data_IF_033567791579
#
_entry.id   IF_033567791579
#
_cell.length_a   1.000
_cell.length_b   1.000
_cell.length_c   1.000
_cell.angle_alpha   90.00
_cell.angle_beta   90.00
_cell.angle_gamma   90.00
#
_symmetry.space_group_name_H-M   'P 1'
#
loop_
_entity.id
_entity.type
_entity.pdbx_description
1 polymer ?
#
# COMPACT_ATOMS: atom_id res chain seq x y z
N UNK A 1 4.08 9.37 58.18
CA UNK A 1 5.37 10.27 58.24
C UNK A 1 5.71 10.14 59.54
N UNK A 2 7.32 9.84 59.75
CA UNK A 2 8.68 10.23 58.86
C UNK A 2 8.98 9.18 58.16
N UNK A 3 10.03 9.05 57.49
CA UNK A 3 10.48 10.15 56.20
C UNK A 3 11.75 9.67 56.70
N UNK A 4 13.29 9.21 55.39
CA UNK A 4 14.38 9.90 55.03
C UNK A 4 14.84 8.04 54.94
N UNK A 5 15.55 7.38 53.90
CA UNK A 5 16.26 7.01 52.76
C UNK A 5 17.70 8.28 52.81
N UNK A 6 18.69 7.76 53.03
CA UNK A 6 19.01 8.27 52.03
C UNK A 6 20.84 6.76 51.51
N UNK A 7 20.92 6.68 50.45
CA UNK A 7 22.20 6.85 49.26
C UNK A 7 23.16 6.09 49.80
N UNK A 8 23.44 4.81 49.56
CA UNK A 8 24.63 4.14 48.59
C UNK A 8 24.86 3.92 46.73
N UNK A 9 25.21 5.66 46.72
CA UNK A 9 25.94 5.72 45.83
C UNK A 9 27.01 5.62 45.70
N UNK A 10 27.53 4.44 44.74
CA UNK A 10 28.64 3.86 44.14
C UNK A 10 29.35 4.34 43.19
N UNK A 11 30.24 5.38 43.42
CA UNK A 11 30.23 6.07 42.30
C UNK A 11 32.01 5.37 42.69
N UNK A 12 31.71 4.63 40.67
CA UNK A 12 32.84 4.06 40.28
C UNK A 12 33.51 5.16 39.45
N UNK A 13 34.41 5.82 40.26
CA UNK A 13 35.52 6.76 39.37
C UNK A 13 36.59 6.39 38.70
N UNK A 14 37.25 6.37 37.81
CA UNK A 14 38.62 5.35 36.62
C UNK A 14 38.53 4.43 36.86
N UNK A 15 37.55 3.84 35.54
CA UNK A 15 38.14 2.80 34.50
C UNK A 15 38.61 2.87 33.78
N UNK A 16 40.15 3.03 33.62
CA UNK A 16 40.83 3.59 32.21
C UNK A 16 41.17 2.10 31.68
N UNK A 17 40.29 1.60 31.04
CA UNK A 17 40.67 0.42 30.28
C UNK A 17 41.12 0.87 28.81
N UNK A 18 42.39 0.58 28.76
CA UNK A 18 43.00 0.82 27.11
C UNK A 18 42.69 -0.99 26.69
N UNK A 19 42.16 -1.13 25.26
CA UNK A 19 42.35 -1.52 24.29
C UNK A 19 42.95 -3.08 24.96
N UNK A 20 42.43 -4.68 25.02
CA UNK A 20 41.72 -5.40 24.39
C UNK A 20 41.35 -6.84 25.07
N UNK A 21 40.63 -6.88 26.35
CA UNK A 21 40.11 -7.93 26.97
C UNK A 21 39.06 -8.15 27.24
N UNK A 22 38.74 -8.69 26.37
CA UNK A 22 36.91 -9.47 26.28
C UNK A 22 36.51 -10.09 27.51
N UNK A 23 35.97 -10.02 28.18
CA UNK A 23 35.12 -10.54 29.30
C UNK A 23 33.80 -11.03 28.58
N UNK A 24 33.39 -12.30 28.09
CA UNK A 24 32.34 -12.86 28.11
C UNK A 24 31.60 -13.01 29.59
N UNK A 25 30.90 -12.70 29.97
CA UNK A 25 29.78 -13.48 31.29
C UNK A 25 28.39 -13.42 30.65
N UNK A 26 27.73 -14.65 30.58
CA UNK A 26 27.14 -15.27 28.72
C UNK A 26 25.29 -15.46 29.50
N UNK A 27 24.97 -15.60 28.14
CA UNK A 27 23.57 -16.18 28.49
C UNK A 27 22.62 -15.50 29.05
N UNK A 28 22.26 -13.95 28.33
CA UNK A 28 20.43 -14.36 28.16
C UNK A 28 20.31 -14.31 26.35
N UNK A 29 19.92 -15.28 25.82
CA UNK A 29 19.36 -14.86 24.36
C UNK A 29 18.13 -14.41 24.38
N UNK A 30 17.87 -12.65 24.18
CA UNK A 30 16.95 -12.14 23.94
C UNK A 30 17.35 -11.53 22.79
N UNK A 31 17.21 -11.86 21.55
CA UNK A 31 17.31 -10.88 20.42
C UNK A 31 16.92 -9.63 20.54
N UNK A 32 16.96 -8.57 21.22
CA UNK A 32 16.24 -7.28 20.83
C UNK A 32 17.08 -6.70 19.23
N UNK A 33 16.31 -6.82 18.13
CA UNK A 33 16.40 -6.17 17.30
C UNK A 33 16.49 -4.61 17.51
N UNK A 34 17.24 -3.75 17.85
CA UNK A 34 17.43 -2.70 17.46
C UNK A 34 16.61 -2.41 15.74
N UNK A 35 15.69 -2.18 15.26
CA UNK A 35 15.08 -1.88 14.12
C UNK A 35 15.21 -0.16 13.75
N UNK A 36 16.17 -0.11 13.30
CA UNK A 36 16.21 1.44 12.88
C UNK A 36 15.45 2.14 12.49
N UNK A 37 14.77 3.45 12.98
CA UNK A 37 13.58 3.97 12.33
C UNK A 37 13.44 4.01 11.01
N UNK A 38 11.88 3.70 10.87
CA UNK A 38 11.03 3.30 9.87
C UNK A 38 11.74 4.52 8.89
N UNK A 39 12.09 4.20 7.95
CA UNK A 39 12.40 4.87 6.89
C UNK A 39 11.41 5.83 6.62
N UNK A 40 10.54 6.30 6.64
CA UNK A 40 9.66 7.14 5.95
C UNK A 40 8.92 6.07 4.82
N UNK A 41 8.37 4.75 4.82
CA UNK A 41 8.16 3.83 3.97
C UNK A 41 7.70 4.30 2.67
N UNK A 42 8.24 3.94 1.49
CA UNK A 42 7.49 4.45 0.53
C UNK A 42 6.50 3.58 0.44
N UNK A 43 5.37 4.26 -0.40
CA UNK A 43 4.16 4.19 -0.34
C UNK A 43 3.87 2.67 -1.19
N UNK A 44 3.36 1.66 -0.61
CA UNK A 44 3.82 0.29 -1.22
C UNK A 44 2.67 0.59 -2.52
N UNK A 45 3.06 -0.34 -3.31
CA UNK A 45 2.37 -0.26 -4.42
C UNK A 45 1.20 -1.03 -4.43
N UNK A 46 -0.20 -0.76 -4.56
CA UNK A 46 -1.30 -1.42 -4.02
C UNK A 46 -1.80 -1.34 -5.60
N UNK A 47 -2.23 -3.32 -5.90
CA UNK A 47 -2.79 -3.68 -7.18
C UNK A 47 -3.87 -4.45 -6.36
N UNK A 48 -5.14 -4.32 -6.93
CA UNK A 48 -6.37 -4.89 -6.13
C UNK A 48 -7.25 -5.25 -7.78
N UNK A 49 -6.96 -6.27 -8.38
CA UNK A 49 -6.89 -6.66 -9.85
C UNK A 49 -7.87 -8.35 -9.37
N UNK A 50 -9.26 -8.13 -9.38
CA UNK A 50 -9.75 -10.00 -8.83
C UNK A 50 -9.68 -10.66 -10.01
N UNK A 51 -8.86 -10.54 -11.45
CA UNK A 51 -9.23 -11.11 -12.53
C UNK A 51 -7.74 -11.31 -12.91
N UNK A 52 -7.19 -12.51 -13.77
CA UNK A 52 -5.87 -12.52 -14.13
C UNK A 52 -5.94 -12.14 -15.39
N UNK A 53 -4.67 -11.74 -15.98
CA UNK A 53 -4.99 -11.13 -17.30
C UNK A 53 -5.13 -12.23 -18.35
N UNK A 54 -5.69 -11.50 -19.29
CA UNK A 54 -5.88 -12.42 -20.49
C UNK A 54 -5.17 -12.72 -21.43
N UNK A 55 -4.03 -13.01 -21.42
CA UNK A 55 -2.36 -13.19 -22.84
C UNK A 55 -3.64 -13.60 -23.97
N UNK A 56 -4.39 -13.93 -24.29
CA UNK A 56 -5.44 -14.55 -25.39
C UNK A 56 -6.16 -13.41 -26.22
N UNK A 57 -5.72 -11.96 -25.44
CA UNK A 57 -7.07 -10.51 -25.99
C UNK A 57 -6.21 -10.43 -27.95
N UNK A 58 -7.03 -10.39 -28.45
CA UNK A 58 -7.19 -9.57 -29.80
C UNK A 58 -6.90 -8.26 -29.63
N UNK A 59 -6.10 -7.97 -29.88
CA UNK A 59 -5.94 -6.30 -29.89
C UNK A 59 -6.54 -5.65 -30.69
N UNK A 60 -7.49 -4.50 -30.32
CA UNK A 60 -8.07 -3.41 -31.39
C UNK A 60 -7.32 -2.76 -31.23
N UNK A 61 -5.72 -2.10 -31.91
CA UNK A 61 -5.09 -1.20 -32.13
C UNK A 61 -6.10 0.23 -31.60
N UNK A 62 -6.70 0.73 -32.67
CA UNK A 62 -7.02 1.89 -32.91
C UNK A 62 -8.06 2.29 -31.33
N UNK A 63 -8.87 1.26 -30.80
CA UNK A 63 -9.35 1.37 -29.43
C UNK A 63 -8.49 1.55 -28.03
N UNK A 64 -7.19 0.81 -28.34
CA UNK A 64 -6.46 0.92 -27.46
C UNK A 64 -5.55 2.27 -27.73
N UNK A 65 -5.42 3.03 -28.66
CA UNK A 65 -5.18 4.07 -29.29
C UNK A 65 -5.77 5.51 -28.50
N UNK A 66 -6.97 5.34 -28.83
CA UNK A 66 -7.82 6.27 -28.28
C UNK A 66 -7.78 6.25 -26.30
N UNK A 67 -8.08 4.86 -25.88
CA UNK A 67 -7.87 4.56 -24.85
C UNK A 67 -6.77 5.48 -24.09
N UNK A 68 -5.56 4.85 -24.54
CA UNK A 68 -4.22 6.07 -24.29
C UNK A 68 -4.24 7.31 -24.14
N UNK A 69 -4.65 7.90 -25.43
CA UNK A 69 -5.21 9.82 -25.99
C UNK A 69 -6.20 9.95 -24.63
N UNK A 70 -6.91 9.03 -23.92
CA UNK A 70 -7.86 9.38 -23.05
C UNK A 70 -7.60 9.59 -21.92
N UNK A 71 -6.69 8.40 -21.67
CA UNK A 71 -6.34 8.49 -20.14
C UNK A 71 -4.23 8.13 -20.09
N UNK A 72 -4.13 9.26 -20.78
CA UNK A 72 -2.70 9.89 -20.62
C UNK A 72 -1.92 9.75 -19.51
N UNK A 73 -0.41 8.99 -19.10
CA UNK A 73 0.06 9.15 -18.17
C UNK A 73 0.73 10.56 -17.46
N UNK A 74 -0.22 11.08 -17.67
CA UNK A 74 -0.11 12.78 -16.99
C UNK A 74 -0.08 12.90 -15.82
N UNK A 75 -0.03 14.03 -15.25
CA UNK A 75 -0.70 14.36 -13.93
C UNK A 75 -1.71 14.81 -13.96
N UNK A 76 -2.73 14.86 -12.95
CA UNK A 76 -3.88 14.97 -13.21
C UNK A 76 -5.28 13.71 -13.12
N UNK A 77 -6.56 13.85 -12.69
CA UNK A 77 -7.39 13.68 -13.31
C UNK A 77 -7.74 12.77 -14.66
N UNK A 78 -7.54 11.64 -14.92
CA UNK A 78 -8.73 11.46 -16.28
C UNK A 78 -9.23 10.54 -16.43
N UNK A 79 -10.27 10.24 -17.59
CA UNK A 79 -11.76 9.71 -17.32
C UNK A 79 -12.20 9.12 -18.82
N UNK A 80 -12.40 7.75 -18.63
CA UNK A 80 -12.72 7.24 -19.80
C UNK A 80 -14.03 6.38 -19.80
N UNK A 81 -14.77 6.50 -20.62
CA UNK A 81 -16.04 4.88 -20.87
C UNK A 81 -15.89 4.26 -21.84
N UNK A 82 -16.11 3.13 -21.58
CA UNK A 82 -16.39 1.75 -22.12
C UNK A 82 -17.84 1.44 -22.55
N UNK A 83 -18.24 2.07 -24.03
CA UNK A 83 -19.56 1.48 -23.90
C UNK A 83 -20.05 0.70 -24.82
N UNK A 84 -20.89 -0.09 -25.28
CA UNK A 84 -21.45 -0.98 -26.48
C UNK A 84 -22.15 -2.36 -25.63
N UNK A 85 -22.32 -3.24 -26.73
CA UNK A 85 -23.40 -4.29 -27.00
C UNK A 85 -22.58 -5.39 -25.61
N UNK A 86 -23.44 -6.02 -25.16
CA UNK A 86 -23.02 -7.19 -23.93
C UNK A 86 -22.36 -8.24 -24.79
N UNK A 87 -21.42 -8.90 -24.47
CA UNK A 87 -20.34 -9.79 -24.87
C UNK A 87 -19.48 -9.36 -25.53
N UNK A 88 -19.13 -7.63 -26.06
CA UNK A 88 -18.24 -7.00 -26.96
C UNK A 88 -17.08 -6.97 -26.22
N UNK A 89 -16.59 -7.42 -24.99
CA UNK A 89 -15.28 -7.49 -24.46
C UNK A 89 -15.28 -6.32 -23.83
N UNK A 90 -15.51 -5.76 -23.01
CA UNK A 90 -15.55 -4.30 -22.87
C UNK A 90 -14.63 -4.63 -21.44
N UNK A 91 -15.07 -5.49 -20.18
CA UNK A 91 -14.49 -5.88 -19.20
C UNK A 91 -13.00 -6.72 -19.47
N UNK A 92 -12.91 -7.03 -20.84
CA UNK A 92 -11.43 -7.65 -20.95
C UNK A 92 -10.93 -6.57 -21.92
N UNK A 93 -11.16 -5.32 -22.26
CA UNK A 93 -10.27 -4.34 -23.08
C UNK A 93 -9.56 -3.42 -21.08
N UNK A 94 -10.90 -3.49 -20.70
CA UNK A 94 -10.71 -2.66 -19.30
C UNK A 94 -9.36 -3.37 -18.43
N UNK A 95 -9.76 -5.19 -18.25
CA UNK A 95 -8.64 -5.60 -17.57
C UNK A 95 -7.22 -5.31 -18.29
N UNK A 96 -6.81 -5.33 -19.69
CA UNK A 96 -5.28 -5.19 -20.08
C UNK A 96 -5.22 -4.22 -20.35
N UNK A 97 -5.86 -2.88 -20.38
CA UNK A 97 -5.52 -1.56 -19.81
C UNK A 97 -4.92 -1.46 -18.55
N UNK A 98 -5.53 -1.90 -17.32
CA UNK A 98 -5.22 -1.77 -15.50
C UNK A 98 -3.81 -2.69 -15.72
N UNK A 99 -3.63 -3.95 -16.62
CA UNK A 99 -2.22 -4.79 -16.23
C UNK A 99 -1.03 -3.89 -17.40
N UNK A 100 -1.70 -3.05 -18.54
CA UNK A 100 -0.60 -2.14 -19.27
C UNK A 100 -0.29 -1.61 -18.36
N UNK A 101 -0.46 -1.13 -17.80
CA UNK A 101 -0.54 0.77 -16.86
C UNK A 101 0.55 0.02 -15.50
N UNK A 102 0.03 -1.32 -15.28
CA UNK A 102 1.21 -1.91 -14.47
C UNK A 102 2.01 -2.03 -14.68
N UNK A 103 2.02 -2.61 -16.04
CA UNK A 103 3.41 -2.71 -16.78
C UNK A 103 4.48 -1.79 -17.06
N UNK A 104 3.70 -0.44 -17.37
CA UNK A 104 4.20 1.06 -18.15
C UNK A 104 5.25 1.73 -16.75
N UNK A 105 4.28 1.18 -15.86
CA UNK A 105 4.50 1.89 -14.24
C UNK A 105 4.32 1.26 -13.13
N UNK A 106 5.64 0.76 -12.51
CA UNK A 106 6.02 -0.25 -11.08
C UNK A 106 5.03 0.03 -9.92
N UNK A 107 5.73 2.10 -10.09
CA UNK A 107 4.47 2.35 -8.94
C UNK A 107 3.32 2.71 -9.25
N UNK A 108 2.75 2.22 -10.20
CA UNK A 108 1.25 2.63 -10.16
C UNK A 108 0.26 2.02 -9.31
N UNK A 109 -0.25 2.76 -8.63
CA UNK A 109 -1.74 1.27 -7.78
C UNK A 109 -2.59 1.40 -8.32
N UNK A 110 -3.45 -0.06 -8.62
CA UNK A 110 -4.54 -0.31 -9.80
C UNK A 110 -5.62 -0.85 -8.69
N UNK A 111 -6.82 -0.02 -8.71
CA UNK A 111 -7.93 -0.77 -7.97
C UNK A 111 -9.17 -0.68 -8.89
N UNK A 112 -9.76 -2.19 -8.73
CA UNK A 112 -10.53 -2.63 -9.69
C UNK A 112 -12.32 -2.72 -8.68
N UNK A 113 -13.32 -2.02 -9.14
CA UNK A 113 -14.25 -1.67 -8.42
C UNK A 113 -15.90 -2.22 -9.09
N UNK A 114 -16.17 -3.32 -8.60
CA UNK A 114 -17.68 -3.27 -9.27
C UNK A 114 -18.79 -2.32 -8.53
N UNK A 115 -19.46 -1.74 -9.89
CA UNK A 115 -20.45 -1.08 -9.31
C UNK A 115 -21.54 -1.52 -9.69
N UNK A 116 -22.39 -2.79 -9.82
CA UNK A 116 -23.09 -3.25 -10.07
C UNK A 116 -24.30 -2.74 -9.00
N UNK A 117 -23.90 -2.71 -7.95
CA UNK A 117 -24.88 -2.65 -6.69
C UNK A 117 -23.97 -2.32 -5.53
N UNK A 118 -24.46 -1.21 -4.17
CA UNK A 118 -24.04 -0.65 -3.11
C UNK A 118 -23.09 -1.68 -2.54
N UNK A 119 -23.94 -3.28 -2.00
CA UNK A 119 -23.09 -4.08 -1.45
C UNK A 119 -21.61 -4.75 -2.27
N UNK A 120 -21.54 -5.29 -3.23
CA UNK A 120 -20.37 -5.31 -4.22
C UNK A 120 -19.69 -3.91 -3.99
N UNK A 121 -19.93 -2.82 -4.50
CA UNK A 121 -18.94 -1.50 -4.16
C UNK A 121 -18.22 -1.33 -2.64
N UNK A 122 -19.20 -1.50 -1.82
CA UNK A 122 -18.45 -1.69 -0.41
C UNK A 122 -17.66 -2.67 -0.26
N UNK A 123 -18.13 -4.08 -0.83
CA UNK A 123 -17.05 -4.99 -0.26
C UNK A 123 -15.85 -5.25 -1.12
N UNK A 124 -15.87 -4.84 -2.25
CA UNK A 124 -14.51 -4.28 -2.92
C UNK A 124 -14.18 -2.99 -2.32
N UNK A 125 -13.85 -2.28 -1.84
CA UNK A 125 -13.59 -0.79 -1.58
C UNK A 125 -13.53 -1.50 0.04
N UNK A 126 -13.65 -2.40 0.88
CA UNK A 126 -13.40 -3.06 2.17
C UNK A 126 -12.47 -3.75 2.11
N UNK A 127 -12.19 -4.31 0.66
CA UNK A 127 -10.73 -5.09 0.09
C UNK A 127 -9.46 -4.53 -0.09
N UNK A 128 -10.14 -3.17 -0.60
CA UNK A 128 -9.06 -2.43 -1.42
C UNK A 128 -8.26 -1.71 0.33
N UNK A 129 -9.35 -0.99 0.96
CA UNK A 129 -8.93 -0.91 2.38
C UNK A 129 -8.36 -1.26 3.31
N UNK A 130 -8.24 -2.77 3.56
CA UNK A 130 -7.77 -3.54 4.05
C UNK A 130 -6.42 -3.78 3.79
N UNK A 131 -6.24 -3.66 2.14
CA UNK A 131 -4.51 -3.15 1.49
C UNK A 131 -4.02 -2.01 1.70
N UNK A 132 -4.53 -1.19 1.90
CA UNK A 132 -4.36 0.32 1.90
C UNK A 132 -3.89 0.37 3.76
N UNK A 133 -4.02 -0.39 4.45
CA UNK A 133 -4.17 -0.45 5.93
C UNK A 133 -4.94 0.47 6.63
N UNK A 134 -6.12 0.45 5.89
CA UNK A 134 -7.45 1.14 6.94
C UNK A 134 -8.15 0.20 7.36
N UNK A 135 -8.66 0.69 8.71
CA UNK A 135 -9.06 0.06 9.70
C UNK A 135 -10.61 -0.64 9.26
N UNK A 136 -10.20 -2.15 9.36
CA UNK A 136 -11.13 -3.37 8.94
C UNK A 136 -12.71 -3.15 9.22
N UNK A 137 -12.63 -2.18 10.26
CA UNK A 137 -14.02 -2.43 11.36
C UNK A 137 -14.97 -0.86 10.90
N UNK A 138 -14.36 -0.66 9.97
CA UNK A 138 -14.66 0.85 8.86
C UNK A 138 -15.97 0.32 8.18
N UNK A 139 -16.77 0.89 8.08
CA UNK A 139 -18.13 0.84 7.05
C UNK A 139 -18.64 2.14 6.17
N UNK A 140 -19.93 1.31 5.74
CA UNK A 140 -20.32 2.63 4.87
C UNK A 140 -19.58 4.13 4.47
N UNK A 141 -19.77 4.87 4.41
CA UNK A 141 -19.02 5.73 4.39
C UNK A 141 -18.02 6.44 4.72
N UNK A 142 -17.94 6.30 5.79
CA UNK A 142 -16.63 6.16 6.63
C UNK A 142 -15.93 5.77 5.88
N UNK A 143 -15.42 4.54 5.88
CA UNK A 143 -14.93 3.23 4.70
C UNK A 143 -14.28 4.15 3.32
N UNK A 144 -15.38 4.99 2.83
CA UNK A 144 -15.25 5.28 1.54
C UNK A 144 -13.99 6.86 1.60
N UNK A 145 -14.37 7.37 2.85
CA UNK A 145 -13.78 8.38 2.96
C UNK A 145 -12.25 7.86 3.43
N UNK A 146 -12.06 7.02 4.15
CA UNK A 146 -10.92 6.61 4.85
C UNK A 146 -9.91 6.21 3.55
N UNK A 147 -10.63 5.10 2.34
CA UNK A 147 -9.85 4.70 1.46
C UNK A 147 -9.51 5.74 0.42
N UNK A 148 -10.55 6.92 0.22
CA UNK A 148 -10.40 7.97 -0.50
C UNK A 148 -8.74 9.10 -0.05
N UNK A 149 -9.24 9.13 1.31
CA UNK A 149 -7.51 9.87 1.67
C UNK A 149 -6.28 9.12 1.46
N UNK A 150 -6.24 8.12 2.06
CA UNK A 150 -5.05 6.99 1.58
C UNK A 150 -4.80 7.23 0.19
N UNK A 151 -5.96 7.07 -0.56
CA UNK A 151 -5.00 6.98 -2.37
C UNK A 151 -4.72 8.66 -2.54
N UNK A 152 -5.42 9.39 -2.07
CA UNK A 152 -4.72 10.79 -2.08
C UNK A 152 -3.71 10.99 -1.34
N UNK A 153 -3.10 10.36 -0.14
CA UNK A 153 -2.18 10.59 0.30
C UNK A 153 -0.82 9.71 -0.76
N UNK A 154 -1.34 8.81 -1.50
CA UNK A 154 -0.10 8.38 -1.88
C UNK A 154 -0.08 9.10 -3.61
N UNK A 155 -0.67 10.19 -4.34
CA UNK A 155 -0.80 10.63 -5.51
C UNK A 155 0.40 11.78 -5.35
N UNK A 156 1.06 11.94 -3.88
CA UNK A 156 2.08 13.10 -3.87
C UNK A 156 3.49 13.29 -4.47
#
# INVERSE_FOLDING_TARGET
MPAHSPHEQREISHNQFRDHTVIHQGNVQGNVYYGAPHSAARAEVVRVIPYPRNEDLVHRRDLIDKLDKLLPQTWGPHSAALWGLGGSGKTQIALDYAYRRCDADNECCVFWVHADSEATFLADYKTIGKKLGVDERLDGTDLLDAVRNEIEARSK
#
